data_IF_272717481007
#
_entry.id   IF_272717481007
#
_cell.length_a   1.000
_cell.length_b   1.000
_cell.length_c   1.000
_cell.angle_alpha   90.00
_cell.angle_beta   90.00
_cell.angle_gamma   90.00
#
_symmetry.space_group_name_H-M   'P 1'
#
loop_
_entity.id
_entity.type
_entity.pdbx_description
1 polymer ?
#
# COMPACT_ATOMS: atom_id res chain seq x y z
N UNK A 1 9.32 62.78 5.06
CA UNK A 1 9.51 62.14 3.79
C UNK A 1 9.64 60.38 4.01
N UNK A 2 8.46 59.92 4.14
CA UNK A 2 8.19 58.31 3.15
C UNK A 2 8.99 57.92 3.03
N UNK A 3 8.91 56.33 3.45
CA UNK A 3 8.50 55.22 3.05
C UNK A 3 9.80 54.42 2.56
N UNK A 4 10.79 53.78 2.77
CA UNK A 4 11.64 52.49 2.25
C UNK A 4 11.24 51.48 3.04
N UNK A 5 9.94 50.81 2.45
CA UNK A 5 9.59 49.85 3.63
C UNK A 5 9.91 48.32 2.67
N UNK A 6 10.42 47.49 3.54
CA UNK A 6 10.16 45.86 2.60
C UNK A 6 11.65 45.72 1.37
N UNK A 7 12.04 44.22 1.59
CA UNK A 7 12.01 42.91 0.78
C UNK A 7 13.64 42.57 1.22
N UNK A 8 13.59 42.00 1.93
CA UNK A 8 14.63 40.69 2.68
C UNK A 8 14.02 39.46 3.76
N UNK A 9 12.81 39.20 3.87
CA UNK A 9 12.18 38.47 4.49
C UNK A 9 11.64 37.63 3.30
N UNK A 10 11.83 36.90 2.39
CA UNK A 10 10.82 36.01 1.27
C UNK A 10 11.87 34.97 0.79
N UNK A 11 12.94 34.24 0.92
CA UNK A 11 14.03 32.86 0.52
C UNK A 11 13.68 32.24 0.75
N UNK A 12 12.75 31.58 1.81
CA UNK A 12 12.68 30.57 2.60
C UNK A 12 12.03 29.68 2.63
N UNK A 13 10.98 29.70 2.06
CA UNK A 13 9.78 28.43 1.30
C UNK A 13 9.60 28.04 0.24
N UNK A 14 10.29 27.14 -0.33
CA UNK A 14 10.42 26.08 -0.82
C UNK A 14 10.81 24.85 -0.50
N UNK A 15 10.02 24.35 0.44
CA UNK A 15 9.95 22.94 0.81
C UNK A 15 9.30 22.02 -0.69
N UNK A 16 9.96 21.42 -1.26
CA UNK A 16 9.76 21.39 -2.83
C UNK A 16 8.58 19.79 -2.32
N UNK A 17 7.23 20.32 -2.31
CA UNK A 17 5.96 19.07 -3.00
C UNK A 17 6.67 18.38 -4.36
N UNK A 18 7.70 17.42 -4.06
CA UNK A 18 7.70 16.65 -4.82
C UNK A 18 6.77 15.40 -5.18
N UNK A 19 6.16 15.85 -5.89
CA UNK A 19 4.81 15.17 -6.24
C UNK A 19 5.64 13.67 -7.35
N UNK A 20 5.46 12.81 -6.48
CA UNK A 20 6.26 11.37 -6.85
C UNK A 20 5.80 10.94 -7.90
N UNK A 21 6.28 10.95 -9.07
CA UNK A 21 5.75 10.26 -10.54
C UNK A 21 5.41 8.99 -9.49
N UNK A 22 4.48 8.36 -9.49
CA UNK A 22 4.24 6.78 -9.37
C UNK A 22 4.72 6.80 -10.87
N UNK A 23 5.26 5.88 -11.39
CA UNK A 23 5.39 4.54 -12.45
C UNK A 23 4.16 4.35 -12.29
N UNK A 24 3.10 4.81 -13.26
CA UNK A 24 1.62 3.40 -13.21
C UNK A 24 1.97 2.33 -13.50
N UNK A 25 1.68 1.41 -12.66
CA UNK A 25 2.47 0.00 -12.61
C UNK A 25 0.79 -0.99 -13.61
N UNK A 26 0.84 -0.83 -14.44
CA UNK A 26 0.12 -1.43 -15.08
C UNK A 26 -0.16 -2.81 -14.76
N UNK A 27 -1.17 -3.20 -14.18
CA UNK A 27 -1.12 -4.39 -13.36
C UNK A 27 -2.48 -5.15 -13.92
N UNK A 28 -2.36 -6.61 -14.28
CA UNK A 28 -3.36 -6.98 -15.00
C UNK A 28 -3.77 -8.54 -13.93
N UNK A 29 -4.91 -8.56 -14.59
CA UNK A 29 -5.49 -10.08 -13.70
C UNK A 29 -4.87 -11.12 -14.15
N UNK A 30 -4.31 -11.59 -12.86
CA UNK A 30 -3.48 -13.51 -13.29
C UNK A 30 -2.02 -12.97 -12.73
N UNK A 31 -1.49 -11.29 -12.62
CA UNK A 31 -0.38 -11.24 -12.38
C UNK A 31 0.19 -11.96 -11.07
N UNK A 32 0.86 -12.04 -10.54
CA UNK A 32 1.74 -12.95 -9.51
C UNK A 32 2.54 -11.44 -9.00
N UNK A 33 2.41 -11.21 -7.30
CA UNK A 33 2.95 -10.49 -6.70
C UNK A 33 3.85 -11.05 -5.54
N UNK A 34 4.62 -10.61 -5.03
CA UNK A 34 4.76 -11.37 -3.51
C UNK A 34 4.95 -9.93 -2.60
N UNK A 35 4.61 -10.66 -1.47
CA UNK A 35 4.57 -10.28 -0.34
C UNK A 35 5.81 -9.70 0.27
N UNK A 36 6.16 -8.37 0.80
CA UNK A 36 7.33 -7.73 1.37
C UNK A 36 7.24 -8.03 3.26
N UNK A 37 7.72 -7.16 3.10
CA UNK A 37 8.22 -6.86 4.83
C UNK A 37 6.60 -5.81 5.25
N UNK A 38 6.25 -6.01 6.26
CA UNK A 38 5.29 -5.09 6.94
C UNK A 38 6.11 -3.69 7.18
N UNK A 39 5.29 -2.60 6.96
CA UNK A 39 6.08 -1.46 6.80
C UNK A 39 6.43 -0.80 8.50
N UNK A 40 5.38 -1.72 9.30
CA UNK A 40 5.43 -1.38 10.59
C UNK A 40 5.10 -2.63 11.59
N UNK A 41 3.81 -2.08 12.55
CA UNK A 41 3.64 -3.30 13.04
C UNK A 41 2.30 -4.68 12.06
N UNK A 42 2.41 -4.13 11.30
CA UNK A 42 1.38 -4.48 10.27
C UNK A 42 1.71 -4.24 8.97
N UNK A 43 0.98 -4.03 7.66
CA UNK A 43 0.71 -3.60 6.36
C UNK A 43 0.12 -1.92 6.49
N UNK A 44 0.51 -1.19 6.30
CA UNK A 44 -0.23 0.23 5.74
C UNK A 44 -0.76 0.00 4.44
N UNK A 45 -0.41 -0.19 3.67
CA UNK A 45 -1.00 -0.80 1.98
C UNK A 45 -1.57 -1.91 1.27
N UNK A 46 -1.55 -2.73 2.55
CA UNK A 46 -2.36 -4.16 2.10
C UNK A 46 -3.63 -4.24 3.17
N UNK A 47 -4.69 -3.55 2.46
CA UNK A 47 -5.74 -3.34 3.31
C UNK A 47 -6.76 -4.71 4.30
N UNK A 48 -5.78 -5.10 5.14
CA UNK A 48 -6.35 -6.04 6.77
C UNK A 48 -7.46 -5.68 7.05
N UNK A 49 -8.35 -6.23 7.72
CA UNK A 49 -9.07 -5.54 8.64
C UNK A 49 -8.40 -5.82 9.97
N UNK A 50 -8.73 -4.81 10.73
CA UNK A 50 -8.26 -4.69 12.02
C UNK A 50 -7.94 -5.60 12.83
N UNK A 51 -6.72 -6.21 13.99
CA UNK A 51 -6.37 -7.17 14.62
C UNK A 51 -7.28 -7.86 15.39
N UNK A 52 -8.26 -6.90 16.31
CA UNK A 52 -9.32 -7.90 16.68
C UNK A 52 -10.57 -8.08 16.32
N UNK A 53 -10.46 -7.97 14.83
CA UNK A 53 -11.88 -8.34 14.02
C UNK A 53 -10.85 -9.79 13.77
N UNK A 54 -10.09 -9.89 13.53
CA UNK A 54 -9.46 -11.21 12.94
C UNK A 54 -9.55 -11.90 14.32
N UNK A 55 -9.16 -11.37 14.82
CA UNK A 55 -8.99 -12.20 16.33
C UNK A 55 -10.47 -13.00 16.63
N UNK A 56 -11.28 -12.30 16.92
CA UNK A 56 -12.89 -12.63 17.07
C UNK A 56 -13.53 -13.43 16.45
N UNK A 57 -12.72 -13.36 15.41
CA UNK A 57 -13.13 -13.81 13.70
C UNK A 57 -12.86 -15.46 13.87
N UNK A 58 -11.53 -15.62 14.96
CA UNK A 58 -11.00 -16.68 15.30
C UNK A 58 -10.24 -17.27 14.09
N UNK A 59 -9.28 -15.67 13.30
CA UNK A 59 -8.13 -15.95 12.73
C UNK A 59 -6.63 -15.59 13.57
N UNK A 60 -6.23 -15.71 12.81
CA UNK A 60 -4.67 -15.81 13.50
C UNK A 60 -3.62 -14.57 12.97
N UNK A 61 -3.72 -13.34 13.76
CA UNK A 61 -3.13 -12.10 13.01
C UNK A 61 -1.48 -12.03 12.81
N UNK A 62 -1.66 -13.34 12.58
CA UNK A 62 0.50 -13.55 12.43
C UNK A 62 1.00 -13.02 10.93
N UNK A 63 1.39 -10.80 10.64
CA UNK A 63 1.59 -10.43 9.72
C UNK A 63 2.68 -10.98 9.22
N UNK A 64 3.37 -11.36 9.99
CA UNK A 64 4.92 -11.78 9.63
C UNK A 64 5.17 -12.76 8.91
N UNK A 65 4.22 -14.04 8.93
CA UNK A 65 3.78 -14.93 8.14
C UNK A 65 3.53 -14.99 6.91
N UNK A 66 2.94 -13.56 6.28
CA UNK A 66 2.84 -13.26 5.23
C UNK A 66 4.18 -13.10 3.94
N UNK A 67 5.18 -12.17 4.63
CA UNK A 67 6.18 -12.02 4.27
C UNK A 67 6.75 -13.09 3.52
N UNK A 68 6.82 -12.93 2.11
CA UNK A 68 7.40 -13.99 1.11
C UNK A 68 6.40 -14.91 0.33
N UNK A 69 4.97 -14.47 0.83
CA UNK A 69 4.21 -15.27 0.25
C UNK A 69 3.55 -14.99 -1.14
N UNK A 70 3.50 -15.40 -1.99
CA UNK A 70 2.99 -15.39 -3.80
C UNK A 70 1.09 -15.25 -3.61
N UNK A 71 0.82 -13.74 -3.80
CA UNK A 71 -0.79 -13.33 -4.15
C UNK A 71 -0.87 -13.16 -5.48
N UNK A 72 -1.91 -13.60 -6.38
CA UNK A 72 -2.60 -13.48 -7.42
C UNK A 72 -3.41 -12.34 -7.94
N UNK A 73 -3.04 -11.07 -8.53
CA UNK A 73 -4.35 -10.27 -8.80
C UNK A 73 -5.38 -11.34 -9.12
N UNK A 74 -6.64 -10.80 -8.68
CA UNK A 74 -8.28 -11.09 -9.00
C UNK A 74 -8.69 -10.04 -9.51
N UNK A 75 -8.90 -9.01 -9.33
CA UNK A 75 -9.72 -7.88 -9.98
C UNK A 75 -8.53 -6.24 -9.65
N UNK A 76 -8.85 -5.72 -10.60
CA UNK A 76 -8.03 -4.62 -11.15
C UNK A 76 -9.37 -2.99 -10.86
N UNK A 77 -8.88 -1.77 -9.90
CA UNK A 77 -9.51 -0.88 -9.68
C UNK A 77 -8.86 -0.09 -9.63
N UNK A 78 -9.44 0.86 -10.97
CA UNK A 78 -8.25 2.23 -11.38
C UNK A 78 -9.08 3.40 -11.21
N UNK A 79 -10.11 3.64 -10.19
CA UNK A 79 -11.09 4.80 -9.82
C UNK A 79 -9.89 5.82 -9.11
N UNK A 80 -10.20 6.97 -9.62
CA UNK A 80 -9.94 8.17 -9.01
C UNK A 80 -8.26 8.15 -9.11
N UNK A 81 -7.85 7.77 -10.15
CA UNK A 81 -5.67 7.30 -10.23
C UNK A 81 -5.07 6.76 -8.96
N UNK A 82 -5.85 6.09 -8.02
CA UNK A 82 -5.37 4.60 -7.37
C UNK A 82 -5.29 3.26 -8.08
N UNK A 83 -4.12 3.16 -8.08
CA UNK A 83 -3.96 1.49 -8.49
C UNK A 83 -4.48 0.55 -7.38
N UNK A 84 -5.71 0.18 -6.90
CA UNK A 84 -5.89 -0.97 -6.51
C UNK A 84 -6.31 -2.36 -6.85
N UNK A 85 -5.30 -3.08 -6.45
CA UNK A 85 -5.56 -4.31 -7.37
C UNK A 85 -6.64 -5.60 -5.45
N UNK A 86 -7.17 -6.35 -5.57
CA UNK A 86 -7.66 -7.23 -5.21
C UNK A 86 -6.89 -8.27 -5.27
N UNK A 87 -6.07 -9.35 -4.47
CA UNK A 87 -5.28 -10.54 -4.41
C UNK A 87 -5.83 -11.24 -3.60
N UNK A 88 -5.41 -12.84 -4.16
CA UNK A 88 -5.64 -13.87 -2.86
C UNK A 88 -4.76 -14.55 -2.70
N UNK A 89 -4.22 -15.59 -1.87
CA UNK A 89 -2.97 -16.03 -2.19
C UNK A 89 -2.82 -17.04 -2.93
N UNK A 90 -1.43 -17.63 -4.01
CA UNK A 90 -1.82 -18.10 -4.96
C UNK A 90 -1.86 -19.82 -4.14
N UNK A 91 -1.07 -20.15 -2.85
CA UNK A 91 -1.46 -21.36 -2.97
C UNK A 91 -2.57 -21.51 -2.29
N UNK A 92 -3.52 -21.26 -2.62
CA UNK A 92 -5.29 -21.05 -2.00
C UNK A 92 -5.45 -21.20 -0.88
N UNK A 93 -4.92 -20.67 0.02
CA UNK A 93 -5.56 -20.50 1.30
C UNK A 93 -5.78 -19.11 1.61
N UNK A 94 -6.53 -19.04 2.50
CA UNK A 94 -6.88 -17.55 3.53
C UNK A 94 -5.69 -16.94 3.89
N UNK A 95 -5.60 -15.40 3.96
CA UNK A 95 -4.87 -14.72 4.74
C UNK A 95 -5.74 -14.91 6.03
N UNK A 96 -4.89 -15.00 7.10
CA UNK A 96 -5.17 -15.16 9.29
C UNK A 96 -5.82 -16.46 8.76
N UNK A 97 -5.87 -17.29 8.33
CA UNK A 97 -7.28 -18.44 7.92
C UNK A 97 -8.47 -18.22 7.96
N UNK A 98 -8.60 -16.93 7.66
CA UNK A 98 -9.93 -16.75 7.26
C UNK A 98 -10.77 -15.90 6.15
N UNK A 99 -9.47 -14.85 5.81
CA UNK A 99 -9.61 -13.66 4.41
C UNK A 99 -9.56 -13.91 3.29
N UNK A 100 -10.21 -14.36 2.39
CA UNK A 100 -9.93 -15.20 1.34
C UNK A 100 -9.13 -13.49 0.56
N UNK A 101 -9.26 -12.70 0.52
CA UNK A 101 -9.48 -11.82 -0.35
C UNK A 101 -8.89 -10.45 0.26
N UNK A 102 -7.98 -9.88 -0.11
CA UNK A 102 -7.71 -8.18 0.11
C UNK A 102 -7.96 -7.24 -0.36
N UNK A 103 -7.52 -5.97 -0.14
CA UNK A 103 -7.21 -5.07 -1.13
C UNK A 103 -5.69 -4.27 -1.40
N UNK A 104 -5.31 -3.80 -2.22
CA UNK A 104 -4.02 -3.70 -2.43
C UNK A 104 -3.55 -2.17 -2.84
N UNK A 105 -3.06 -0.95 -2.04
CA UNK A 105 -2.78 0.32 -2.88
C UNK A 105 -1.77 -0.29 -3.35
N UNK A 106 -1.56 -0.69 -5.06
CA UNK A 106 -0.03 -1.08 -5.35
C UNK A 106 0.78 -0.20 -5.56
N UNK A 107 0.99 0.86 -5.71
CA UNK A 107 2.18 1.90 -6.31
C UNK A 107 2.66 2.35 -4.84
N UNK A 108 1.64 2.43 -3.63
CA UNK A 108 2.06 2.71 -2.42
C UNK A 108 3.26 1.57 -2.17
N UNK A 109 2.14 0.15 -2.04
CA UNK A 109 2.68 -0.99 -1.51
C UNK A 109 3.91 -1.26 -2.11
N UNK A 110 4.17 -1.18 -3.39
CA UNK A 110 5.83 -1.03 -4.23
C UNK A 110 6.51 -0.45 -3.30
N UNK A 111 6.37 1.01 -3.29
CA UNK A 111 7.39 1.86 -2.97
C UNK A 111 7.51 1.91 -0.81
N UNK A 112 6.67 1.30 -0.64
CA UNK A 112 7.08 0.91 1.12
C UNK A 112 8.08 -0.41 1.03
N UNK A 113 8.04 -1.12 -0.01
CA UNK A 113 8.38 -2.54 0.21
C UNK A 113 7.83 -3.28 0.71
N UNK A 114 6.53 -3.24 1.00
CA UNK A 114 5.36 -4.34 1.92
C UNK A 114 4.97 -5.04 0.21
N UNK A 115 4.97 -4.92 -1.31
CA UNK A 115 5.14 -5.56 -2.58
C UNK A 115 5.79 -5.53 -3.35
N UNK A 116 6.76 -6.81 -3.55
CA UNK A 116 7.63 -7.00 -4.86
C UNK A 116 7.26 -7.18 -6.26
N UNK A 117 7.05 -7.08 -6.96
CA UNK A 117 6.89 -7.11 -8.82
C UNK A 117 8.01 -8.12 -9.39
#
# INVERSE_FOLDING_TARGET
MKKILIIAFLAFLTTGAQESYVKQTNATVGDELVIGAPSSQGFEHIHFPKTNFIIKKGGIANYKALTGKTVIITNVDTSNGKNVVTVKRKDGLKFFNRIATVKINLDKAIFAGEIKS
#
